data_IF_367414924271
#
_entry.id   IF_367414924271
#
_cell.length_a   1.000
_cell.length_b   1.000
_cell.length_c   1.000
_cell.angle_alpha   90.00
_cell.angle_beta   90.00
_cell.angle_gamma   90.00
#
_symmetry.space_group_name_H-M   'P 1'
#
loop_
_entity.id
_entity.type
_entity.pdbx_description
1 polymer ?
#
# COMPACT_ATOMS: atom_id res chain seq x y z
N UNK A 1 -29.99 -1.52 -36.07
CA UNK A 1 -29.87 0.01 -34.85
C UNK A 1 -30.39 0.71 -34.06
N UNK A 2 -31.57 0.07 -33.29
CA UNK A 2 -31.66 -0.08 -31.57
C UNK A 2 -31.42 -0.48 -31.14
N UNK A 3 -29.98 -1.31 -31.16
CA UNK A 3 -29.22 -1.78 -30.39
C UNK A 3 -28.25 -0.18 -29.62
N UNK A 4 -27.91 0.13 -30.55
CA UNK A 4 -27.42 1.68 -30.02
C UNK A 4 -27.51 2.55 -29.51
N UNK A 5 -29.31 2.93 -29.56
CA UNK A 5 -29.81 3.48 -29.32
C UNK A 5 -30.06 3.43 -27.72
N UNK A 6 -30.50 2.16 -27.66
CA UNK A 6 -30.83 1.44 -26.23
C UNK A 6 -30.05 1.46 -24.65
N UNK A 7 -28.42 0.98 -25.56
CA UNK A 7 -27.56 1.66 -24.66
C UNK A 7 -26.92 3.15 -24.28
N UNK A 8 -27.26 3.96 -25.52
CA UNK A 8 -26.70 5.30 -25.43
C UNK A 8 -27.83 5.72 -24.44
N UNK A 9 -28.90 5.46 -24.17
CA UNK A 9 -29.87 5.94 -23.12
C UNK A 9 -29.73 5.50 -22.12
N UNK A 10 -29.68 4.20 -21.83
CA UNK A 10 -28.75 3.57 -20.27
C UNK A 10 -27.77 4.33 -19.51
N UNK A 11 -26.81 4.93 -20.62
CA UNK A 11 -25.50 5.29 -20.38
C UNK A 11 -25.90 6.82 -20.05
N UNK A 12 -26.48 7.20 -20.37
CA UNK A 12 -26.80 8.87 -20.62
C UNK A 12 -27.96 8.87 -19.03
N UNK A 13 -28.77 8.35 -19.09
CA UNK A 13 -29.51 7.62 -17.64
C UNK A 13 -29.06 7.52 -16.78
N UNK A 14 -28.10 6.54 -16.81
CA UNK A 14 -26.91 6.43 -15.40
C UNK A 14 -26.47 7.68 -14.66
N UNK A 15 -25.66 8.62 -16.24
CA UNK A 15 -24.80 9.57 -16.48
C UNK A 15 -25.77 10.62 -15.58
N UNK A 16 -27.32 11.00 -15.64
CA UNK A 16 -27.94 11.95 -15.27
C UNK A 16 -28.55 11.24 -13.95
N UNK A 17 -28.76 10.09 -13.61
CA UNK A 17 -28.86 9.65 -12.33
C UNK A 17 -28.03 10.10 -11.14
N UNK A 18 -26.43 9.36 -11.67
CA UNK A 18 -25.44 9.64 -10.89
C UNK A 18 -25.35 11.47 -10.67
N UNK A 19 -25.61 12.03 -11.43
CA UNK A 19 -24.96 13.88 -11.36
C UNK A 19 -26.54 14.17 -10.68
N UNK A 20 -27.87 13.55 -10.45
CA UNK A 20 -29.08 13.85 -9.88
C UNK A 20 -28.52 13.76 -8.17
N UNK A 21 -28.33 12.37 -8.13
CA UNK A 21 -27.83 11.74 -6.76
C UNK A 21 -26.87 12.68 -6.33
N UNK A 22 -25.85 12.93 -6.96
CA UNK A 22 -24.68 13.89 -6.01
C UNK A 22 -25.27 15.30 -6.15
N UNK A 23 -26.17 15.76 -6.51
CA UNK A 23 -27.04 17.39 -6.80
C UNK A 23 -27.87 16.83 -5.02
N UNK A 24 -28.82 16.08 -4.81
CA UNK A 24 -29.66 16.03 -3.70
C UNK A 24 -29.14 15.24 -2.58
N UNK A 25 -27.47 14.70 -3.00
CA UNK A 25 -27.02 13.84 -1.41
C UNK A 25 -25.55 14.08 -1.69
N UNK A 26 -25.30 15.30 -1.46
CA UNK A 26 -23.46 15.59 -1.80
C UNK A 26 -23.12 14.83 -0.27
N UNK A 27 -23.40 14.79 1.10
CA UNK A 27 -22.87 14.23 1.77
C UNK A 27 -22.57 12.32 1.81
N UNK A 28 -23.78 12.02 1.23
CA UNK A 28 -23.73 10.45 0.90
C UNK A 28 -22.33 9.90 -0.30
N UNK A 29 -22.11 10.83 -1.13
CA UNK A 29 -21.61 10.43 -2.18
C UNK A 29 -19.60 10.97 -1.51
N UNK A 30 -20.06 12.13 -0.73
CA UNK A 30 -18.88 12.83 -0.16
C UNK A 30 -18.11 11.23 0.91
N UNK A 31 -19.12 10.45 1.59
CA UNK A 31 -18.95 9.56 2.77
C UNK A 31 -18.34 8.20 1.85
N UNK A 32 -19.09 7.97 0.51
CA UNK A 32 -18.72 6.78 -0.28
C UNK A 32 -17.16 7.06 -0.75
N UNK A 33 -16.93 8.28 -1.22
CA UNK A 33 -15.25 8.34 -1.13
C UNK A 33 -14.68 8.30 -0.32
N UNK A 34 -14.89 8.92 1.08
CA UNK A 34 -14.02 8.80 2.30
C UNK A 34 -13.80 7.30 2.47
N UNK A 35 -14.93 6.23 2.00
CA UNK A 35 -14.96 4.80 2.26
C UNK A 35 -14.44 3.80 1.38
N UNK A 36 -14.38 4.28 0.31
CA UNK A 36 -13.31 4.18 -0.89
C UNK A 36 -11.59 4.26 -0.62
N UNK A 37 -11.21 5.40 -0.46
CA UNK A 37 -10.47 5.86 0.37
C UNK A 37 -9.59 4.95 1.39
N UNK A 38 -10.49 5.10 2.03
CA UNK A 38 -10.24 4.19 3.28
C UNK A 38 -9.62 2.80 2.81
N UNK A 39 -10.69 2.20 2.24
CA UNK A 39 -10.14 0.52 1.46
C UNK A 39 -9.26 0.64 0.89
N UNK A 40 -8.43 1.86 -0.47
CA UNK A 40 -7.42 1.81 -1.17
C UNK A 40 -6.29 2.20 0.42
N UNK A 41 -6.03 3.14 1.32
CA UNK A 41 -5.36 2.90 2.27
C UNK A 41 -5.10 1.83 3.46
N UNK A 42 -6.39 0.76 3.12
CA UNK A 42 -6.48 -0.46 3.99
C UNK A 42 -5.23 -1.53 2.57
N UNK A 43 -5.37 -1.50 1.70
CA UNK A 43 -4.64 -2.47 0.67
C UNK A 43 -3.21 -1.84 0.80
N UNK A 44 -2.50 -0.44 0.88
CA UNK A 44 -1.76 -0.32 0.87
C UNK A 44 -0.76 -0.42 1.87
N UNK A 45 -1.43 -0.57 3.46
CA UNK A 45 -1.01 -1.39 4.74
C UNK A 45 -0.46 -2.35 4.35
N UNK A 46 -1.36 -2.94 3.61
CA UNK A 46 -1.54 -4.88 3.73
C UNK A 46 -0.19 -4.99 2.81
N UNK A 47 0.11 -4.16 1.62
CA UNK A 47 1.36 -4.30 0.99
C UNK A 47 2.66 -3.73 1.29
N UNK A 48 2.59 -2.65 2.47
CA UNK A 48 3.71 -2.60 3.06
C UNK A 48 4.10 -3.16 4.26
N UNK A 49 3.06 -4.11 4.67
CA UNK A 49 3.12 -5.07 5.48
C UNK A 49 4.12 -6.70 5.15
N UNK A 50 3.57 -6.49 3.85
CA UNK A 50 4.01 -7.97 2.85
C UNK A 50 5.70 -7.69 2.34
N UNK A 51 5.95 -6.15 2.23
CA UNK A 51 7.13 -5.87 1.66
C UNK A 51 7.91 -5.73 3.23
N UNK A 52 7.43 -5.18 4.44
CA UNK A 52 8.44 -5.70 5.65
C UNK A 52 8.55 -6.84 6.08
N UNK A 53 8.12 -7.90 5.90
CA UNK A 53 7.96 -9.32 5.70
C UNK A 53 8.97 -9.85 5.03
N UNK A 54 9.02 -9.83 3.73
CA UNK A 54 10.06 -9.98 2.68
C UNK A 54 10.96 -9.31 3.13
N UNK A 55 11.46 -8.51 3.55
CA UNK A 55 12.54 -7.24 4.05
C UNK A 55 13.54 -7.92 5.29
N UNK A 56 12.04 -8.36 6.34
CA UNK A 56 12.42 -9.18 7.36
C UNK A 56 13.60 -10.58 7.24
N UNK A 57 12.86 -11.06 6.04
CA UNK A 57 13.43 -12.38 5.78
C UNK A 57 14.76 -12.26 5.31
N UNK A 58 14.75 -11.48 4.22
CA UNK A 58 16.15 -11.41 3.35
C UNK A 58 17.35 -10.84 4.27
N UNK A 59 16.68 -9.75 6.01
CA UNK A 59 17.64 -9.84 6.35
C UNK A 59 18.48 -10.48 7.67
N UNK A 60 17.41 -11.77 8.09
CA UNK A 60 17.38 -12.41 8.28
C UNK A 60 18.69 -13.96 7.76
N UNK A 61 18.28 -13.93 6.27
CA UNK A 61 18.73 -14.58 5.48
C UNK A 61 20.47 -13.97 5.69
N UNK A 62 20.82 -12.99 5.66
CA UNK A 62 22.08 -11.77 5.34
C UNK A 62 22.88 -12.43 6.56
N UNK A 63 22.34 -12.06 7.67
CA UNK A 63 22.96 -12.33 8.83
C UNK A 63 23.26 -13.49 9.07
N UNK A 64 22.83 -14.46 8.63
CA UNK A 64 23.44 -16.03 8.43
C UNK A 64 24.58 -15.95 7.52
N UNK A 65 24.13 -15.62 6.35
CA UNK A 65 25.58 -15.30 5.52
C UNK A 65 26.88 -15.10 5.68
N UNK A 66 26.77 -13.74 6.77
CA UNK A 66 27.42 -12.77 7.86
C UNK A 66 28.53 -13.86 8.73
N UNK A 67 27.15 -14.64 9.53
CA UNK A 67 28.11 -15.97 10.51
C UNK A 67 28.62 -16.85 10.18
N UNK A 68 28.06 -17.10 8.38
CA UNK A 68 29.13 -18.28 7.61
C UNK A 68 30.14 -18.11 7.16
N UNK A 69 30.45 -16.48 6.98
CA UNK A 69 31.68 -16.04 6.31
C UNK A 69 32.68 -15.37 7.36
N UNK A 70 32.18 -15.34 8.33
CA UNK A 70 32.99 -14.95 9.56
C UNK A 70 33.59 -16.42 10.44
N UNK A 71 32.82 -17.46 9.81
CA UNK A 71 33.00 -18.25 9.99
C UNK A 71 34.68 -19.04 9.36
N UNK A 72 34.36 -19.21 7.92
CA UNK A 72 35.14 -19.13 7.49
C UNK A 72 36.21 -18.08 6.80
N UNK A 73 36.63 -17.00 7.91
CA UNK A 73 37.28 -16.58 7.36
C UNK A 73 37.41 -15.55 6.70
N UNK A 74 36.24 -15.42 5.82
CA UNK A 74 36.45 -14.65 4.24
C UNK A 74 35.76 -13.09 5.27
N UNK A 75 36.95 -12.41 5.56
CA UNK A 75 36.24 -11.07 5.97
C UNK A 75 35.76 -9.96 4.51
N UNK A 76 36.22 -10.05 3.89
CA UNK A 76 35.55 -9.22 2.93
C UNK A 76 34.23 -9.84 1.90
N UNK A 77 33.64 -10.76 2.27
CA UNK A 77 32.85 -11.35 1.95
C UNK A 77 31.52 -10.54 3.27
N UNK A 78 31.95 -10.95 4.46
CA UNK A 78 31.03 -10.43 5.28
C UNK A 78 30.95 -9.19 5.47
N UNK A 79 32.12 -8.27 5.30
CA UNK A 79 31.81 -6.85 4.84
C UNK A 79 30.56 -6.42 3.91
N UNK A 80 30.86 -7.51 3.05
CA UNK A 80 29.91 -6.89 1.74
C UNK A 80 28.35 -7.28 2.45
N UNK A 81 28.25 -8.63 2.54
CA UNK A 81 26.64 -8.82 3.32
C UNK A 81 26.52 -7.72 4.57
N UNK A 82 27.36 -7.41 4.93
CA UNK A 82 27.25 -6.42 6.52
C UNK A 82 26.61 -5.29 5.86
N UNK A 83 27.71 -4.24 5.02
CA UNK A 83 26.96 -3.28 4.16
C UNK A 83 25.38 -3.60 3.26
N UNK A 84 25.03 -4.72 2.70
CA UNK A 84 23.65 -5.15 1.97
C UNK A 84 22.82 -4.97 3.56
N UNK A 85 22.98 -5.97 4.57
CA UNK A 85 22.21 -5.60 5.66
C UNK A 85 21.72 -4.06 6.19
N UNK A 86 22.64 -3.18 6.34
CA UNK A 86 22.23 -2.01 7.04
C UNK A 86 21.54 -1.51 5.87
N UNK A 87 21.83 -1.83 4.63
CA UNK A 87 20.41 -1.07 3.52
C UNK A 87 19.47 -1.62 3.89
N UNK A 88 19.20 -3.24 3.96
CA UNK A 88 17.82 -3.87 3.88
C UNK A 88 17.27 -2.99 5.59
N UNK A 89 18.33 -2.67 6.65
CA UNK A 89 17.68 -2.31 7.81
C UNK A 89 17.46 -0.64 7.43
N UNK A 90 17.54 -0.31 6.44
CA UNK A 90 16.90 1.56 5.92
C UNK A 90 16.00 1.20 4.93
N UNK A 91 15.62 0.26 4.36
CA UNK A 91 14.59 -0.10 3.99
C UNK A 91 12.98 -0.57 4.72
N UNK A 92 13.22 -0.99 5.76
CA UNK A 92 12.86 -1.83 6.69
C UNK A 92 12.26 -0.48 7.62
N UNK A 93 12.96 0.78 8.01
CA UNK A 93 12.75 1.82 8.92
C UNK A 93 11.58 2.40 7.95
N UNK A 94 11.89 2.85 6.82
CA UNK A 94 11.13 3.64 5.72
C UNK A 94 9.98 2.98 5.13
N UNK A 95 9.84 1.45 5.53
CA UNK A 95 8.36 0.84 5.25
C UNK A 95 7.37 1.21 6.81
N UNK A 96 8.19 0.77 7.24
CA UNK A 96 7.55 1.41 9.26
C UNK A 96 7.14 2.84 9.11
N UNK A 97 7.78 3.46 8.58
CA UNK A 97 7.56 5.01 8.53
C UNK A 97 6.14 5.32 7.48
N UNK A 98 6.63 4.70 6.36
CA UNK A 98 4.95 5.05 5.55
C UNK A 98 3.93 4.29 5.94
N UNK A 99 4.11 2.80 6.75
CA UNK A 99 3.13 1.95 7.44
C UNK A 99 2.23 2.56 8.32
N UNK A 100 3.18 3.34 9.15
CA UNK A 100 2.53 4.50 10.43
C UNK A 100 1.87 5.52 9.46
N UNK A 101 2.42 6.63 9.00
CA UNK A 101 1.87 7.16 8.40
C UNK A 101 0.19 6.82 7.43
N UNK A 102 0.11 5.90 6.93
CA UNK A 102 -1.25 5.14 6.09
C UNK A 102 -2.10 5.20 7.32
N UNK A 103 -1.81 4.38 8.66
CA UNK A 103 -2.61 3.80 9.51
C UNK A 103 -3.37 5.80 10.15
N UNK A 104 -2.35 6.67 10.21
CA UNK A 104 -2.62 7.68 10.87
C UNK A 104 -3.46 8.47 9.99
N UNK A 105 -3.63 8.22 8.39
CA UNK A 105 -4.40 8.76 7.60
C UNK A 105 -5.82 7.97 7.73
N UNK A 106 -5.37 7.25 7.50
CA UNK A 106 -6.86 5.89 7.41
C UNK A 106 -7.52 6.23 9.11
N UNK A 107 -6.78 6.47 10.23
CA UNK A 107 -7.71 6.83 11.61
C UNK A 107 -8.20 8.34 11.36
N UNK A 108 -7.98 9.31 10.48
CA UNK A 108 -8.42 10.46 10.34
C UNK A 108 -9.70 10.31 9.90
N UNK A 109 -9.56 9.84 8.78
CA UNK A 109 -10.25 9.21 7.79
C UNK A 109 -12.17 9.08 8.21
N UNK A 110 -11.47 7.80 9.26
CA UNK A 110 -12.09 7.18 9.71
C UNK A 110 -13.30 8.15 11.17
N UNK A 111 -12.54 9.41 11.79
CA UNK A 111 -12.77 10.39 12.21
C UNK A 111 -14.17 11.52 11.54
N UNK A 112 -14.49 11.46 10.63
CA UNK A 112 -14.76 12.57 9.65
C UNK A 112 -16.23 11.19 9.17
#
# INVERSE_FOLDING_TARGET
MGYITKNWREVKNNILSQKFLDRVRPEATLKNKIDGAGKKIECQILRLEQTHNKLKQNYENLFKKIVEAKLAHNESKARTYAIELQEIKKAENKIAEAKLAMEQIKERLGTV
#
